data_IF_398841498239
#
_entry.id   IF_398841498239
#
_cell.length_a   1.000
_cell.length_b   1.000
_cell.length_c   1.000
_cell.angle_alpha   90.00
_cell.angle_beta   90.00
_cell.angle_gamma   90.00
#
_symmetry.space_group_name_H-M   'P 1'
#
loop_
_entity.id
_entity.type
_entity.pdbx_description
1 polymer ?
#
# COMPACT_ATOMS: atom_id res chain seq x y z
N UNK A 1 -2.59 -5.77 -12.37
CA UNK A 1 -2.54 -4.80 -11.66
C UNK A 1 -0.74 -4.03 -11.54
N UNK A 2 0.09 -4.78 -12.05
CA UNK A 2 1.24 -4.18 -12.16
C UNK A 2 1.77 -3.19 -12.47
N UNK A 3 0.92 -2.79 -14.00
CA UNK A 3 1.47 -1.62 -14.58
C UNK A 3 0.83 -0.28 -14.41
N UNK A 4 -0.64 -0.56 -14.15
CA UNK A 4 -1.18 1.15 -13.73
C UNK A 4 -1.14 1.51 -12.13
N UNK A 5 -0.78 0.73 -11.79
CA UNK A 5 -0.81 1.15 -9.71
C UNK A 5 0.46 2.37 -9.36
N UNK A 6 1.40 2.20 -10.09
CA UNK A 6 2.48 3.50 -10.04
C UNK A 6 1.75 4.40 -10.41
N UNK A 7 1.30 4.64 -12.07
CA UNK A 7 0.48 5.60 -12.61
C UNK A 7 -0.41 6.21 -12.10
N UNK A 8 -1.15 5.43 -11.30
CA UNK A 8 -2.48 5.49 -10.80
C UNK A 8 -2.38 6.35 -9.23
N UNK A 9 -1.13 5.95 -8.82
CA UNK A 9 -0.46 6.00 -7.25
C UNK A 9 -0.18 8.05 -7.34
N UNK A 10 0.75 7.79 -8.25
CA UNK A 10 1.35 9.32 -8.82
C UNK A 10 0.45 10.23 -9.18
N UNK A 11 -0.73 9.48 -9.72
CA UNK A 11 -1.83 10.73 -10.67
C UNK A 11 -2.69 11.29 -8.80
N UNK A 12 -3.08 10.37 -8.08
CA UNK A 12 -3.62 10.81 -7.61
C UNK A 12 -2.74 11.56 -6.32
N UNK A 13 -1.17 11.49 -6.16
CA UNK A 13 -0.29 12.54 -5.55
C UNK A 13 -0.80 13.52 -5.86
N UNK A 14 -0.07 14.01 -7.40
CA UNK A 14 -0.26 15.00 -7.78
C UNK A 14 -2.00 15.98 -8.23
N UNK A 15 -2.93 14.80 -7.82
CA UNK A 15 -4.41 15.87 -7.98
C UNK A 15 -4.72 16.33 -6.42
N UNK A 16 -4.19 15.39 -5.24
CA UNK A 16 -4.13 15.76 -4.16
C UNK A 16 -3.62 17.70 -3.33
N UNK A 17 -2.04 17.39 -4.50
CA UNK A 17 -1.56 18.54 -4.09
C UNK A 17 -2.20 20.00 -4.89
N UNK A 18 -2.64 19.46 -6.29
CA UNK A 18 -3.15 20.97 -6.70
C UNK A 18 -4.60 20.82 -6.40
N UNK A 19 -5.59 20.06 -5.74
CA UNK A 19 -6.74 20.77 -4.72
C UNK A 19 -6.09 21.30 -3.38
N UNK A 20 -4.86 21.31 -2.92
CA UNK A 20 -4.55 21.69 -1.78
C UNK A 20 -4.47 23.34 -2.17
N UNK A 21 -3.73 23.14 -2.94
CA UNK A 21 -2.91 24.64 -3.79
C UNK A 21 -4.03 25.18 -4.76
N UNK A 22 -5.14 25.19 -4.69
CA UNK A 22 -6.38 25.45 -5.56
C UNK A 22 -5.57 25.85 -7.05
N UNK A 23 -4.73 24.79 -7.77
CA UNK A 23 -5.11 24.80 -9.41
C UNK A 23 -5.79 23.84 -9.93
N UNK A 24 -6.25 23.93 -10.79
CA UNK A 24 -6.88 23.10 -11.30
C UNK A 24 -6.46 22.41 -12.15
N UNK A 25 -5.66 21.45 -11.84
CA UNK A 25 -4.91 20.37 -12.92
C UNK A 25 -6.39 19.67 -13.56
N UNK A 26 -6.23 19.36 -14.90
CA UNK A 26 -7.00 18.28 -15.58
C UNK A 26 -6.64 16.67 -15.19
N UNK A 27 -7.21 15.74 -15.10
CA UNK A 27 -6.60 14.29 -14.90
C UNK A 27 -6.09 13.76 -16.13
N UNK A 28 -6.00 14.52 -17.07
CA UNK A 28 -4.97 13.96 -18.18
C UNK A 28 -4.00 14.64 -17.64
N UNK A 29 -3.11 15.77 -17.15
CA UNK A 29 -1.90 16.19 -17.03
C UNK A 29 -1.17 15.29 -15.80
N UNK A 30 -2.14 14.77 -14.32
CA UNK A 30 -1.68 14.16 -13.60
C UNK A 30 -1.28 13.03 -14.24
N UNK A 31 -2.48 12.14 -14.85
CA UNK A 31 -1.91 10.95 -15.53
C UNK A 31 -0.39 10.98 -16.45
N UNK A 32 -0.37 12.28 -17.01
CA UNK A 32 1.15 12.83 -17.88
C UNK A 32 2.27 12.52 -16.80
N UNK A 33 2.15 13.04 -15.28
CA UNK A 33 3.28 12.91 -14.82
C UNK A 33 3.16 12.26 -13.83
N UNK A 34 2.23 10.98 -13.96
CA UNK A 34 2.25 9.68 -13.41
C UNK A 34 3.17 9.12 -14.42
N UNK A 35 2.77 9.11 -15.47
CA UNK A 35 4.24 8.25 -16.59
C UNK A 35 4.84 8.46 -16.66
N UNK A 36 5.41 9.98 -16.26
CA UNK A 36 6.68 10.60 -16.29
C UNK A 36 7.41 10.10 -15.23
N UNK A 37 6.81 9.66 -14.01
CA UNK A 37 7.69 8.85 -13.03
C UNK A 37 7.65 7.56 -12.93
N UNK A 38 6.66 7.06 -13.82
CA UNK A 38 6.49 5.26 -14.16
C UNK A 38 7.55 4.11 -13.25
N UNK A 39 8.33 4.63 -14.48
CA UNK A 39 9.82 3.50 -13.61
C UNK A 39 10.56 3.58 -12.96
N UNK A 40 10.80 4.94 -12.03
CA UNK A 40 11.28 5.12 -10.72
C UNK A 40 10.25 4.47 -9.52
N UNK A 41 8.85 4.77 -9.55
CA UNK A 41 7.34 3.68 -9.08
C UNK A 41 7.42 2.83 -9.20
N UNK A 42 7.73 2.15 -10.31
CA UNK A 42 7.85 0.57 -10.49
C UNK A 42 8.80 0.20 -9.98
N UNK A 43 10.60 0.49 -9.97
CA UNK A 43 11.15 0.24 -9.34
C UNK A 43 11.20 0.22 -8.20
N UNK A 44 10.39 1.13 -7.12
CA UNK A 44 10.22 1.34 -6.11
C UNK A 44 9.62 0.17 -5.21
N UNK A 45 8.18 -0.09 -6.23
CA UNK A 45 6.93 -0.71 -5.85
C UNK A 45 7.70 -2.60 -6.17
N UNK A 46 8.51 -2.53 -6.87
CA UNK A 46 8.81 -3.90 -6.87
C UNK A 46 10.25 -4.15 -5.58
N UNK A 47 11.52 -3.32 -5.47
CA UNK A 47 11.69 -3.27 -3.95
C UNK A 47 10.96 -3.62 -3.11
N UNK A 48 9.84 -2.30 -2.90
CA UNK A 48 9.58 -3.23 -1.33
C UNK A 48 8.10 -3.67 -1.68
N UNK A 49 7.85 -4.08 -2.50
CA UNK A 49 6.94 -5.58 -2.75
C UNK A 49 7.52 -7.33 -2.35
N UNK A 50 8.98 -6.96 -2.06
CA UNK A 50 9.53 -7.95 -1.45
C UNK A 50 9.07 -8.35 0.05
N UNK A 51 8.39 -7.26 0.72
CA UNK A 51 8.23 -6.85 2.21
C UNK A 51 6.36 -6.89 2.20
N UNK A 52 5.74 -7.06 0.95
CA UNK A 52 5.04 -7.07 1.52
C UNK A 52 4.27 -8.32 2.21
N UNK A 53 2.59 -8.06 3.02
CA UNK A 53 2.30 -9.18 3.83
C UNK A 53 2.00 -10.23 3.26
N UNK A 54 1.92 -10.09 1.45
CA UNK A 54 1.33 -11.48 0.74
C UNK A 54 2.36 -12.12 0.13
N UNK A 55 3.64 -11.34 -0.07
CA UNK A 55 4.79 -11.47 -0.09
C UNK A 55 5.38 -12.55 0.86
N UNK A 56 5.43 -12.15 1.68
CA UNK A 56 5.71 -13.19 3.06
C UNK A 56 4.73 -14.26 3.32
N UNK A 57 3.63 -14.40 3.09
CA UNK A 57 2.86 -15.05 3.31
C UNK A 57 2.96 -16.33 1.96
N UNK A 58 3.49 -15.91 0.93
CA UNK A 58 3.46 -16.91 0.11
C UNK A 58 4.82 -17.18 -0.11
N UNK A 59 6.01 -16.34 0.41
CA UNK A 59 7.06 -17.10 0.72
C UNK A 59 7.25 -18.23 1.75
N UNK A 60 6.45 -17.92 2.65
CA UNK A 60 5.92 -18.94 3.36
C UNK A 60 5.24 -20.45 3.07
N UNK A 61 4.31 -20.24 2.32
CA UNK A 61 4.12 -21.32 1.92
C UNK A 61 4.73 -22.27 0.61
N UNK A 62 5.96 -21.17 0.50
CA UNK A 62 6.53 -21.95 -1.10
C UNK A 62 7.81 -22.94 0.02
N UNK A 63 8.29 -22.03 1.15
CA UNK A 63 9.24 -22.90 2.21
C UNK A 63 8.26 -23.61 2.54
N UNK A 64 7.54 -24.22 3.50
CA UNK A 64 6.49 -25.55 3.80
C UNK A 64 6.43 -26.38 2.46
N UNK A 65 6.42 -25.91 1.25
CA UNK A 65 6.52 -26.63 0.25
C UNK A 65 7.70 -27.37 -0.38
N UNK A 66 9.08 -27.08 -0.02
CA UNK A 66 10.17 -27.19 -0.16
C UNK A 66 10.73 -27.76 0.56
N UNK A 67 10.63 -28.19 1.74
CA UNK A 67 10.96 -28.59 3.40
C UNK A 67 9.87 -29.02 3.41
N UNK A 68 9.24 -29.58 3.03
CA UNK A 68 7.98 -30.44 4.03
C UNK A 68 7.07 -29.99 5.30
N UNK A 69 6.69 -30.90 5.79
CA UNK A 69 5.76 -30.09 7.57
C UNK A 69 6.74 -30.20 8.26
N UNK A 70 7.78 -31.29 8.05
CA UNK A 70 8.57 -31.56 9.29
C UNK A 70 9.19 -30.69 9.92
N UNK A 71 9.40 -29.36 8.93
CA UNK A 71 9.96 -28.16 9.14
C UNK A 71 9.47 -26.85 9.79
N UNK A 72 7.94 -27.45 9.99
CA UNK A 72 6.87 -26.12 10.27
C UNK A 72 7.70 -25.53 11.69
N UNK A 73 8.35 -25.99 12.56
CA UNK A 73 8.80 -25.07 13.78
C UNK A 73 10.07 -23.57 13.29
N UNK A 74 10.94 -24.58 12.99
CA UNK A 74 11.60 -23.23 12.07
C UNK A 74 11.42 -22.87 11.23
N UNK A 75 10.75 -23.18 10.20
CA UNK A 75 10.49 -22.14 8.92
C UNK A 75 9.55 -21.25 9.34
N UNK A 76 8.71 -21.33 10.36
CA UNK A 76 8.00 -20.28 11.12
C UNK A 76 8.45 -19.02 11.83
N UNK A 77 9.67 -19.72 12.57
CA UNK A 77 10.62 -19.14 13.90
C UNK A 77 11.14 -18.11 12.67
N UNK A 78 11.83 -18.44 11.33
CA UNK A 78 12.56 -17.71 10.89
C UNK A 78 11.85 -16.73 9.92
N UNK A 79 10.38 -17.08 9.42
CA UNK A 79 9.17 -16.18 8.92
C UNK A 79 8.42 -15.17 9.94
N UNK A 80 8.72 -15.52 11.05
CA UNK A 80 8.23 -14.50 12.08
C UNK A 80 9.06 -13.51 12.67
N UNK A 81 10.61 -13.63 12.45
CA UNK A 81 11.60 -12.76 11.94
C UNK A 81 11.42 -12.15 10.86
N UNK A 82 11.22 -12.27 9.95
CA UNK A 82 11.21 -11.82 8.46
C UNK A 82 9.95 -10.90 8.66
N UNK A 83 8.87 -11.43 9.15
CA UNK A 83 7.63 -10.39 9.17
C UNK A 83 8.30 -9.36 10.00
N UNK A 84 8.26 -9.41 11.19
CA UNK A 84 8.60 -8.08 12.06
C UNK A 84 9.71 -7.10 11.11
N UNK A 85 10.65 -7.92 10.46
CA UNK A 85 11.80 -6.61 9.65
C UNK A 85 11.36 -6.37 8.49
N UNK A 86 10.01 -6.84 7.38
CA UNK A 86 8.98 -6.53 6.47
C UNK A 86 8.40 -5.41 6.90
N UNK A 87 7.82 -5.20 8.10
CA UNK A 87 6.57 -4.09 8.79
C UNK A 87 7.62 -3.22 9.03
N UNK A 88 8.87 -3.41 9.91
CA UNK A 88 9.48 -2.36 9.65
C UNK A 88 10.37 -1.42 8.45
N UNK A 89 10.43 -2.44 7.99
CA UNK A 89 10.82 -2.03 6.07
C UNK A 89 9.69 -1.05 5.86
N UNK A 90 8.96 -1.42 5.63
CA UNK A 90 7.31 -1.08 4.95
C UNK A 90 7.58 -0.15 5.67
N UNK A 91 7.29 0.71 7.05
CA UNK A 91 7.17 2.04 7.69
C UNK A 91 8.12 2.75 7.19
N UNK A 92 9.43 2.25 7.56
CA UNK A 92 10.66 3.32 6.68
C UNK A 92 10.19 3.48 5.26
N UNK A 93 9.97 2.52 4.79
CA UNK A 93 9.81 3.41 2.93
C UNK A 93 8.41 4.20 2.57
N UNK A 94 7.69 4.02 3.49
CA UNK A 94 6.30 4.30 3.13
C UNK A 94 6.37 6.19 2.59
N UNK A 95 7.34 6.76 2.90
CA UNK A 95 7.34 8.25 2.59
C UNK A 95 8.03 8.21 1.02
N UNK A 96 8.25 6.78 0.36
CA UNK A 96 9.53 6.95 -0.41
C UNK A 96 8.65 7.33 -1.49
N UNK A 97 7.58 7.09 -2.42
CA UNK A 97 6.46 7.52 -3.26
C UNK A 97 6.68 9.05 -2.86
N UNK A 98 6.66 9.62 -2.16
CA UNK A 98 6.33 11.00 -2.26
C UNK A 98 7.37 11.99 -2.46
N UNK A 99 8.57 11.63 -1.81
CA UNK A 99 10.05 11.37 -2.84
C UNK A 99 10.37 12.03 -4.18
N UNK A 100 10.11 10.63 -4.53
CA UNK A 100 9.98 10.73 -6.37
C UNK A 100 9.27 11.55 -6.85
N UNK A 101 7.52 11.85 -6.19
CA UNK A 101 6.61 12.58 -6.91
C UNK A 101 7.12 14.00 -7.04
N UNK A 102 7.45 14.52 -5.47
CA UNK A 102 7.87 16.04 -5.45
C UNK A 102 9.34 16.17 -5.28
N UNK A 103 10.09 15.26 -5.63
CA UNK A 103 11.41 15.97 -4.51
C UNK A 103 12.67 15.28 -6.62
N UNK A 104 11.69 14.60 -7.31
CA UNK A 104 12.51 14.07 -8.74
C UNK A 104 13.67 13.33 -8.41
N UNK A 105 13.49 12.62 -7.33
CA UNK A 105 14.88 11.47 -6.86
C UNK A 105 15.14 10.39 -7.64
N UNK A 106 15.92 9.61 -7.15
CA UNK A 106 15.70 8.13 -8.08
C UNK A 106 15.37 7.40 -6.73
N UNK A 107 15.06 6.31 -7.28
CA UNK A 107 14.13 4.78 -6.03
C UNK A 107 14.75 5.14 -5.27
N UNK A 108 16.08 4.53 -5.23
CA UNK A 108 17.39 4.08 -4.21
C UNK A 108 17.50 5.53 -3.50
N UNK A 109 17.81 6.98 -3.69
CA UNK A 109 17.63 8.60 -3.24
C UNK A 109 16.20 8.50 -2.06
N UNK A 110 15.39 8.02 -2.94
CA UNK A 110 13.91 8.26 -2.02
C UNK A 110 13.66 7.29 -1.07
N UNK A 111 14.22 5.53 -1.12
CA UNK A 111 14.48 4.90 0.05
C UNK A 111 14.37 5.47 1.03
N UNK A 112 16.27 6.15 0.80
CA UNK A 112 17.15 6.47 1.54
C UNK A 112 16.75 7.89 2.42
N UNK A 113 15.89 8.72 1.57
CA UNK A 113 15.57 9.78 2.28
C UNK A 113 13.92 9.59 2.99
N UNK A 114 13.15 9.10 2.48
CA UNK A 114 12.31 8.42 3.48
C UNK A 114 12.77 7.28 4.38
N UNK A 115 13.63 6.65 4.81
CA UNK A 115 13.99 5.78 5.97
C UNK A 115 14.40 7.33 6.88
N UNK A 116 15.39 8.53 6.30
CA UNK A 116 16.01 9.47 7.33
C UNK A 116 14.55 9.54 8.04
N UNK A 117 13.73 10.18 6.89
CA UNK A 117 12.57 11.36 7.64
C UNK A 117 11.85 10.44 8.76
N UNK A 118 11.42 9.27 8.28
CA UNK A 118 10.99 8.07 8.93
C UNK A 118 11.24 8.10 10.50
N UNK A 119 12.67 8.11 10.54
CA UNK A 119 14.00 7.45 11.92
C UNK A 119 13.31 9.34 12.56
N UNK A 120 13.45 10.13 11.84
CA UNK A 120 13.35 11.60 12.54
C UNK A 120 12.13 11.98 13.18
N UNK A 121 11.21 11.15 12.43
CA UNK A 121 10.05 12.03 12.99
C UNK A 121 8.80 10.61 13.38
N UNK A 122 9.74 9.87 14.01
CA UNK A 122 9.60 8.41 14.54
C UNK A 122 7.64 8.59 15.48
N UNK A 123 7.22 9.69 15.92
CA UNK A 123 5.97 9.67 16.49
C UNK A 123 4.73 10.21 16.02
N UNK A 124 5.24 10.72 15.06
CA UNK A 124 3.83 10.83 14.30
C UNK A 124 4.02 9.92 12.82
N UNK A 125 4.85 9.10 12.65
CA UNK A 125 5.68 8.12 11.69
C UNK A 125 4.00 6.88 12.11
N UNK A 126 4.70 6.57 13.52
CA UNK A 126 4.48 5.51 13.77
C UNK A 126 2.93 5.83 14.29
N UNK A 127 2.60 6.59 14.73
CA UNK A 127 0.66 6.85 14.33
C UNK A 127 0.00 6.45 12.91
N UNK A 128 0.79 7.54 11.96
CA UNK A 128 0.14 7.21 10.60
C UNK A 128 0.27 5.91 10.22
N UNK A 129 1.33 5.47 10.79
CA UNK A 129 1.79 3.67 10.50
C UNK A 129 0.68 2.88 11.20
N UNK A 130 0.08 3.05 12.21
CA UNK A 130 -0.74 2.30 12.99
C UNK A 130 -2.33 2.10 12.09
N UNK A 131 -2.14 3.44 12.14
CA UNK A 131 -3.85 3.69 11.15
C UNK A 131 -3.48 2.79 9.49
N UNK A 132 -2.51 3.09 9.30
CA UNK A 132 -2.07 2.17 8.16
C UNK A 132 -2.47 0.83 8.42
N UNK A 133 -1.79 0.30 9.17
CA UNK A 133 -2.25 -0.90 10.01
C UNK A 133 -3.91 -1.82 10.10
N UNK A 134 -4.16 -0.92 11.05
CA UNK A 134 -5.79 -1.25 10.72
C UNK A 134 -6.21 -0.81 9.75
N UNK A 135 -6.31 0.10 8.60
CA UNK A 135 -7.29 0.37 7.55
C UNK A 135 -6.60 -1.01 6.97
N UNK A 136 -5.24 -1.35 6.69
CA UNK A 136 -4.83 -2.45 5.66
C UNK A 136 -5.16 -4.15 6.41
N UNK A 137 -6.12 -3.98 7.17
CA UNK A 137 -6.74 -5.39 7.90
C UNK A 137 -7.60 -5.39 7.10
N UNK A 138 -8.05 -4.68 6.30
CA UNK A 138 -9.42 -4.85 5.43
C UNK A 138 -8.90 -5.85 4.53
N UNK A 139 -7.61 -6.31 3.94
CA UNK A 139 -7.23 -7.28 3.26
C UNK A 139 -7.49 -8.74 3.44
N UNK A 140 -7.58 -8.45 5.31
CA UNK A 140 -7.88 -10.27 5.56
C UNK A 140 -9.49 -10.03 5.24
N UNK A 141 -10.06 -9.35 5.12
CA UNK A 141 -11.80 -9.31 5.28
C UNK A 141 -11.49 -10.05 3.80
N UNK A 142 -10.98 -8.94 3.18
CA UNK A 142 -11.30 -9.13 2.04
C UNK A 142 -10.71 -11.10 1.13
N UNK A 143 -10.17 -11.22 1.68
CA UNK A 143 -9.16 -12.65 1.36
C UNK A 143 -10.11 -13.69 2.11
N UNK A 144 -10.93 -13.54 3.13
CA UNK A 144 -11.80 -14.45 3.25
C UNK A 144 -12.68 -14.48 3.14
N UNK A 145 -12.90 -13.35 2.32
CA UNK A 145 -14.88 -13.34 1.68
C UNK A 145 -14.55 -13.77 0.24
N UNK A 146 -13.31 -13.86 -0.29
CA UNK A 146 -13.19 -14.93 -1.69
C UNK A 146 -12.95 -15.90 -0.85
N UNK A 147 -11.89 -16.42 0.04
CA UNK A 147 -12.31 -17.67 0.51
C UNK A 147 -13.66 -18.77 0.77
N UNK A 148 -14.56 -17.79 0.93
CA UNK A 148 -15.65 -18.65 1.78
C UNK A 148 -16.78 -18.18 0.08
N UNK A 149 -16.57 -18.08 -0.97
CA UNK A 149 -17.19 -18.03 -2.37
C UNK A 149 -17.37 -19.32 -2.85
N UNK A 150 -15.93 -20.31 -2.50
CA UNK A 150 -15.84 -21.92 -3.25
C UNK A 150 -17.05 -22.49 -2.14
N UNK A 151 -17.09 -22.30 -0.71
CA UNK A 151 -17.68 -22.86 0.47
C UNK A 151 -19.46 -22.43 0.29
N UNK A 152 -19.46 -21.42 -0.43
CA UNK A 152 -21.00 -20.48 -0.91
C UNK A 152 -21.53 -21.11 -2.57
N UNK A 153 -20.53 -21.61 -2.90
CA UNK A 153 -20.83 -22.20 -4.30
C UNK A 153 -21.40 -23.81 -3.94
N UNK A 154 -20.42 -24.55 -3.08
CA UNK A 154 -20.55 -25.58 -2.68
C UNK A 154 -21.86 -25.89 -2.13
N UNK A 155 -22.49 -25.14 -1.04
CA UNK A 155 -23.32 -24.92 -0.25
C UNK A 155 -24.86 -24.21 -1.44
N UNK A 156 -24.72 -23.83 -2.12
CA UNK A 156 -26.17 -23.90 -2.99
C UNK A 156 -26.12 -24.74 -3.56
N UNK A 157 -25.43 -25.72 -4.25
CA UNK A 157 -25.58 -26.73 -4.61
C UNK A 157 -26.12 -27.93 -3.97
N UNK A 158 -25.95 -28.08 -2.56
CA UNK A 158 -26.53 -28.70 -1.85
C UNK A 158 -28.22 -28.62 -1.28
N UNK A 159 -28.15 -27.05 -1.43
CA UNK A 159 -29.66 -26.47 -1.29
C UNK A 159 -30.32 -26.65 -2.25
N UNK A 160 -30.02 -26.72 -3.88
CA UNK A 160 -30.64 -27.06 -4.69
C UNK A 160 -31.08 -27.86 -5.20
N UNK A 161 -30.29 -29.06 -4.83
CA UNK A 161 -30.07 -30.57 -5.45
C UNK A 161 -29.90 -30.47 -6.37
N UNK A 162 -30.30 -32.02 -7.07
CA UNK A 162 -29.48 -32.37 -8.64
C UNK A 162 -30.29 -31.74 -9.55
N UNK A 163 -31.32 -30.79 -9.20
CA UNK A 163 -32.65 -30.79 -9.84
C UNK A 163 -32.30 -29.38 -10.96
N UNK A 164 -31.50 -28.38 -10.33
CA UNK A 164 -31.50 -27.34 -11.49
C UNK A 164 -30.70 -27.82 -12.32
N UNK A 165 -30.10 -27.49 -13.93
CA UNK A 165 -29.11 -27.55 -14.58
C UNK A 165 -28.28 -26.79 -14.08
N UNK A 166 -26.84 -27.17 -14.15
CA UNK A 166 -25.66 -26.66 -13.21
C UNK A 166 -25.73 -25.23 -13.83
N UNK A 167 -25.99 -24.59 -15.00
CA UNK A 167 -26.56 -23.07 -15.64
C UNK A 167 -27.05 -22.58 -14.72
N UNK A 168 -28.29 -22.73 -14.21
CA UNK A 168 -28.81 -21.72 -12.88
C UNK A 168 -28.52 -21.48 -11.67
N UNK A 169 -27.20 -22.62 -11.24
CA UNK A 169 -26.91 -22.42 -10.20
C UNK A 169 -25.55 -20.93 -10.33
N UNK A 170 -24.99 -21.25 -11.93
CA UNK A 170 -23.67 -20.67 -12.33
C UNK A 170 -24.39 -19.19 -12.12
N UNK A 171 -25.48 -19.09 -12.83
CA UNK A 171 -26.45 -17.98 -13.05
C UNK A 171 -26.87 -16.86 -11.78
N UNK A 172 -27.56 -17.66 -10.79
CA UNK A 172 -28.04 -17.34 -9.43
C UNK A 172 -26.33 -17.15 -9.09
N UNK A 173 -25.31 -17.38 -8.75
CA UNK A 173 -24.27 -17.21 -8.46
C UNK A 173 -23.50 -16.02 -8.89
N UNK A 174 -23.62 -16.09 -10.10
CA UNK A 174 -23.16 -14.61 -11.04
C UNK A 174 -23.69 -13.42 -10.54
N UNK A 175 -25.29 -13.36 -10.62
CA UNK A 175 -26.32 -12.70 -9.88
C UNK A 175 -25.70 -11.68 -8.43
N UNK A 176 -25.49 -13.17 -7.44
CA UNK A 176 -24.86 -12.61 -5.92
C UNK A 176 -23.77 -12.17 -5.90
N UNK A 177 -22.59 -12.63 -6.49
CA UNK A 177 -21.49 -12.10 -6.28
C UNK A 177 -21.02 -10.78 -7.30
N UNK A 178 -21.90 -10.46 -8.29
CA UNK A 178 -21.51 -9.47 -9.50
C UNK A 178 -21.27 -7.95 -8.12
N UNK A 179 -22.73 -7.68 -7.34
CA UNK A 179 -22.57 -6.62 -6.70
C UNK A 179 -21.74 -6.93 -5.48
N UNK A 180 -21.53 -8.02 -4.59
CA UNK A 180 -20.68 -7.76 -3.93
C UNK A 180 -19.30 -7.65 -4.77
N UNK A 181 -18.60 -7.98 -5.39
CA UNK A 181 -17.10 -7.73 -6.01
C UNK A 181 -16.86 -6.01 -6.72
N UNK A 182 -18.09 -5.53 -7.27
CA UNK A 182 -18.47 -4.37 -7.55
C UNK A 182 -18.39 -3.55 -5.57
N UNK A 183 -18.78 -4.27 -4.94
CA UNK A 183 -18.90 -3.44 -3.63
C UNK A 183 -17.58 -3.39 -2.85
N UNK A 184 -16.78 -4.26 -3.46
CA UNK A 184 -15.78 -4.54 -2.48
C UNK A 184 -14.39 -3.64 -3.27
N UNK A 185 -14.28 -3.68 -4.58
CA UNK A 185 -13.96 -2.84 -5.44
C UNK A 185 -14.28 -1.14 -5.15
N UNK A 186 -14.94 -0.83 -4.67
CA UNK A 186 -15.51 0.29 -4.41
C UNK A 186 -14.87 0.87 -2.86
N UNK A 187 -15.09 0.28 -1.81
CA UNK A 187 -14.34 0.07 -0.97
C UNK A 187 -13.10 0.32 -0.85
N UNK A 188 -12.55 -1.04 -1.44
CA UNK A 188 -10.73 -0.75 -1.51
C UNK A 188 -10.06 0.81 -2.52
N UNK A 189 -11.04 0.73 -3.17
CA UNK A 189 -9.98 2.44 -4.03
C UNK A 189 -10.63 3.57 -2.91
N UNK A 190 -11.84 3.20 -2.29
CA UNK A 190 -12.34 4.87 -1.61
C UNK A 190 -10.91 4.87 -0.31
N UNK A 191 -10.80 3.19 0.43
CA UNK A 191 -9.72 3.39 1.30
C UNK A 191 -8.02 3.70 1.12
N UNK A 192 -8.08 3.42 -0.15
CA UNK A 192 -6.62 3.21 -1.07
C UNK A 192 -6.45 4.95 -1.28
N UNK A 193 -7.32 5.88 -1.48
CA UNK A 193 -7.20 6.91 -1.64
C UNK A 193 -7.04 7.81 -0.36
N UNK A 194 -7.96 7.18 0.43
CA UNK A 194 -7.55 7.81 1.98
C UNK A 194 -6.10 6.96 2.76
N UNK A 195 -5.70 6.28 2.39
CA UNK A 195 -4.59 5.66 2.62
C UNK A 195 -3.12 7.06 2.43
N UNK A 196 -3.27 7.27 1.16
CA UNK A 196 -2.35 8.10 -0.08
C UNK A 196 -2.43 9.62 0.26
N UNK A 197 -3.98 10.03 1.06
CA UNK A 197 -3.93 11.27 1.99
C UNK A 197 -3.38 11.29 3.49
N UNK A 198 -3.65 10.45 3.68
CA UNK A 198 -3.23 10.30 5.24
C UNK A 198 -1.69 10.49 5.65
N UNK A 199 -0.86 9.50 4.43
CA UNK A 199 0.86 9.71 4.01
C UNK A 199 1.21 10.98 3.36
N UNK A 200 0.32 11.74 2.89
CA UNK A 200 0.38 12.74 2.14
C UNK A 200 0.56 13.99 3.25
N UNK A 201 -0.75 14.39 4.15
CA UNK A 201 -0.41 14.91 5.06
C UNK A 201 1.02 14.63 5.92
N UNK A 202 1.38 13.27 6.44
CA UNK A 202 2.21 13.37 6.86
C UNK A 202 3.43 13.31 6.55
N UNK A 203 3.99 13.80 5.25
CA UNK A 203 5.07 14.08 4.57
C UNK A 203 4.81 15.47 4.60
N UNK A 204 3.93 16.65 4.76
CA UNK A 204 3.82 17.84 4.41
C UNK A 204 4.32 18.35 5.85
N UNK A 205 3.42 17.74 7.21
CA UNK A 205 4.06 17.92 8.52
C UNK A 205 5.56 17.77 9.26
N UNK A 206 6.04 16.86 8.18
CA UNK A 206 7.57 16.62 8.72
C UNK A 206 8.40 16.82 7.93
N UNK A 207 7.78 17.28 6.69
CA UNK A 207 8.84 18.35 5.54
C UNK A 207 8.74 19.98 6.13
N UNK A 208 7.89 20.54 6.57
CA UNK A 208 7.99 21.74 7.18
C UNK A 208 8.18 21.75 8.37
N UNK A 209 7.82 21.00 9.67
CA UNK A 209 9.09 21.23 10.60
C UNK A 209 10.61 20.85 9.97
N UNK A 210 10.91 20.15 9.17
CA UNK A 210 12.59 19.86 9.08
C UNK A 210 13.14 21.50 8.34
N UNK A 211 12.22 22.32 7.38
CA UNK A 211 12.69 23.72 7.22
C UNK A 211 12.65 24.41 8.16
N UNK A 212 11.82 24.44 9.11
CA UNK A 212 11.54 25.04 10.61
C UNK A 212 12.81 25.31 11.01
N UNK A 213 13.07 23.70 11.31
CA UNK A 213 14.46 23.84 12.43
C UNK A 213 15.70 24.11 11.06
N UNK A 214 15.59 23.92 9.97
CA UNK A 214 16.96 24.63 9.55
C UNK A 214 17.41 25.78 9.81
N UNK A 215 16.57 26.83 9.03
CA UNK A 215 16.11 28.23 9.31
C UNK A 215 16.22 28.45 10.36
N UNK A 216 15.96 28.06 11.63
CA UNK A 216 16.43 28.72 13.29
C UNK A 216 17.85 28.28 13.51
N UNK A 217 18.57 27.14 12.71
CA UNK A 217 19.92 27.10 12.85
C UNK A 217 21.30 28.06 12.16
N UNK A 218 20.02 28.22 11.01
CA UNK A 218 21.16 29.44 10.07
C UNK A 218 21.08 31.04 11.20
N UNK A 219 20.55 31.36 11.60
CA UNK A 219 20.57 32.65 12.29
C UNK A 219 21.14 32.79 13.55
N UNK A 220 22.23 31.46 14.36
CA UNK A 220 22.78 31.57 15.26
C UNK A 220 24.56 32.28 15.19
N UNK A 221 24.48 32.42 14.00
CA UNK A 221 25.91 33.03 14.05
C UNK A 221 26.60 34.16 13.20
N UNK A 222 25.62 35.34 13.68
CA UNK A 222 26.26 36.48 13.43
C UNK A 222 25.86 37.64 14.04
N UNK A 223 26.35 37.29 15.33
CA UNK A 223 26.86 38.91 16.05
C UNK A 223 27.75 38.45 17.48
N UNK A 224 28.88 38.70 17.57
CA UNK A 224 29.59 39.36 19.01
C UNK A 224 30.90 39.42 18.26
N UNK A 225 31.09 40.34 18.30
CA UNK A 225 32.39 41.61 18.39
C UNK A 225 33.80 41.40 17.65
#
# INVERSE_FOLDING_TARGET
MLFFGPIAHAGVISLIDSEEHHQHQSATKALGIGLSHFFDLFELHNLVGIFNLLSVVTFYAFLLRLFDFTYIGPISWFIFIYFILANIANMLFSYAPYHIVFGKKTSFQALTASAIQAITHLDVTLKVYLNYLIISARTILIGIMILLLPFLTSWLIGWFGFSPSISTIFIVMAILTTPFILFLAQMNSVLEIFLIGLWYRAYHLTNDAHTSSTITSSHGHDDHH
#
